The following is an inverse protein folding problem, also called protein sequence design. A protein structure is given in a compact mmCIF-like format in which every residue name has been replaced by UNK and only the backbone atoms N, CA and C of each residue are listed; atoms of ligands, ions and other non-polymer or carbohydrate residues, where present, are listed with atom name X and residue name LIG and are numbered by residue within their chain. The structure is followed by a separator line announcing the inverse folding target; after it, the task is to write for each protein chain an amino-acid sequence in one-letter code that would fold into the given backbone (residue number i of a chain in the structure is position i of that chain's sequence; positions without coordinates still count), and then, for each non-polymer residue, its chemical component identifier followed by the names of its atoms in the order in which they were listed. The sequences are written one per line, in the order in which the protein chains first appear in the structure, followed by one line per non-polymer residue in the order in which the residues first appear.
data_IF_491523673634
#
_entry.id   IF_491523673634
#
_cell.length_a   1.000
_cell.length_b   1.000
_cell.length_c   1.000
_cell.angle_alpha   90.00
_cell.angle_beta   90.00
_cell.angle_gamma   90.00
#
_symmetry.space_group_name_H-M   'P 1'
#
loop_
_entity.id
_entity.type
_entity.pdbx_description
1 polymer ?
#
# COMPACT_ATOMS: atom_id res chain seq x y z
N UNK A 1 38.55 -18.22 16.39
CA UNK A 1 38.82 -17.78 15.24
C UNK A 1 38.11 -19.10 14.69
N UNK A 2 37.72 -18.96 13.38
CA UNK A 2 36.81 -19.77 12.24
C UNK A 2 35.63 -20.76 12.70
N UNK A 3 34.74 -20.13 11.64
CA UNK A 3 33.56 -21.21 11.53
C UNK A 3 33.00 -20.07 9.99
N UNK A 4 32.53 -21.15 9.27
CA UNK A 4 32.45 -21.09 7.82
C UNK A 4 31.89 -20.72 6.97
N UNK A 5 32.64 -19.73 6.24
CA UNK A 5 31.84 -19.36 4.68
C UNK A 5 31.60 -20.60 4.23
N UNK A 6 29.89 -20.54 3.84
CA UNK A 6 29.59 -21.66 2.75
C UNK A 6 28.01 -21.46 2.50
N UNK A 7 28.20 -20.80 1.24
CA UNK A 7 27.02 -20.60 0.09
C UNK A 7 27.48 -20.45 -0.90
N UNK A 8 28.72 -20.41 -1.66
CA UNK A 8 29.09 -20.07 -2.78
C UNK A 8 28.75 -20.84 -4.03
N UNK A 9 28.94 -22.05 -3.03
CA UNK A 9 29.80 -23.76 -3.96
C UNK A 9 28.13 -24.55 -4.24
N UNK A 10 26.97 -24.12 -4.21
CA UNK A 10 26.13 -24.97 -4.87
C UNK A 10 25.32 -24.37 -5.92
N UNK A 11 25.59 -23.46 -6.48
CA UNK A 11 24.80 -22.79 -7.46
C UNK A 11 25.75 -23.33 -9.08
N UNK A 12 27.21 -23.96 -8.73
CA UNK A 12 27.81 -24.01 -9.60
C UNK A 12 27.61 -25.42 -10.38
N UNK A 13 27.08 -25.88 -9.27
CA UNK A 13 27.41 -27.36 -9.20
C UNK A 13 25.93 -28.31 -9.80
N UNK A 14 25.28 -27.55 -10.16
CA UNK A 14 24.07 -27.94 -10.67
C UNK A 14 23.94 -27.68 -12.00
N UNK A 15 24.57 -26.63 -12.82
CA UNK A 15 24.79 -26.36 -13.97
C UNK A 15 25.67 -26.84 -15.47
N UNK A 16 26.66 -27.54 -14.44
CA UNK A 16 27.76 -28.40 -14.79
C UNK A 16 27.24 -29.46 -14.96
N UNK A 17 25.97 -30.30 -15.10
CA UNK A 17 25.71 -32.06 -15.28
C UNK A 17 24.26 -31.94 -15.94
N UNK A 18 23.95 -30.43 -16.38
CA UNK A 18 23.14 -30.26 -17.41
C UNK A 18 24.17 -30.61 -18.90
N UNK A 19 23.24 -31.21 -20.02
CA UNK A 19 23.89 -31.65 -21.64
C UNK A 19 24.45 -29.88 -21.91
N UNK A 20 24.85 -29.95 -23.68
CA UNK A 20 24.44 -28.63 -23.96
C UNK A 20 23.23 -27.96 -24.17
N UNK A 21 22.56 -29.33 -24.92
CA UNK A 21 20.79 -29.19 -25.49
C UNK A 21 20.14 -28.92 -23.96
N UNK A 22 19.90 -29.17 -22.72
CA UNK A 22 19.46 -29.14 -21.92
C UNK A 22 19.71 -27.84 -21.22
N UNK A 23 21.13 -27.39 -20.61
CA UNK A 23 20.94 -26.05 -21.01
C UNK A 23 20.91 -24.73 -22.04
N UNK A 24 20.73 -25.24 -23.69
CA UNK A 24 19.58 -24.19 -24.10
C UNK A 24 18.13 -23.98 -24.25
N UNK A 25 17.30 -25.23 -23.64
CA UNK A 25 16.19 -25.00 -23.09
C UNK A 25 15.77 -24.61 -21.75
N UNK A 26 16.99 -24.51 -20.88
CA UNK A 26 16.99 -23.82 -19.61
C UNK A 26 16.92 -22.39 -20.22
N UNK A 27 17.94 -21.72 -21.02
CA UNK A 27 18.06 -20.75 -21.52
C UNK A 27 17.53 -19.96 -22.18
N UNK A 28 16.50 -20.78 -23.02
CA UNK A 28 15.26 -20.41 -23.91
C UNK A 28 14.12 -20.30 -22.92
N UNK A 29 13.83 -21.32 -21.93
CA UNK A 29 13.09 -21.41 -20.64
C UNK A 29 13.32 -19.91 -19.89
N UNK A 30 14.47 -19.81 -19.36
CA UNK A 30 14.49 -18.42 -18.78
C UNK A 30 14.51 -17.23 -19.27
N UNK A 31 14.51 -17.01 -20.77
CA UNK A 31 13.97 -16.05 -21.22
C UNK A 31 12.26 -15.91 -21.63
N UNK A 32 11.85 -16.76 -21.23
CA UNK A 32 10.27 -16.67 -21.42
C UNK A 32 9.62 -17.08 -21.90
N UNK A 33 10.56 -18.24 -22.68
CA UNK A 33 9.58 -18.87 -24.47
C UNK A 33 8.63 -20.14 -23.44
N UNK A 34 7.65 -20.29 -23.99
CA UNK A 34 6.51 -21.20 -24.40
C UNK A 34 6.95 -22.56 -24.93
N UNK A 35 6.73 -23.68 -24.64
CA UNK A 35 7.16 -25.14 -24.89
C UNK A 35 7.26 -25.37 -26.52
N UNK A 36 6.06 -24.63 -27.50
CA UNK A 36 6.21 -24.56 -28.62
C UNK A 36 6.95 -23.20 -28.90
N UNK A 37 7.36 -22.38 -28.59
CA UNK A 37 8.21 -21.32 -28.72
C UNK A 37 9.80 -21.76 -28.67
N UNK A 38 9.98 -22.66 -27.57
CA UNK A 38 11.34 -23.10 -27.66
C UNK A 38 11.56 -24.47 -28.92
N UNK A 39 10.83 -25.17 -28.96
CA UNK A 39 10.38 -25.71 -29.83
C UNK A 39 11.10 -25.40 -31.56
N UNK A 40 10.28 -24.20 -31.88
CA UNK A 40 10.50 -23.94 -32.97
C UNK A 40 12.11 -22.90 -33.11
N UNK A 41 12.44 -21.97 -31.56
CA UNK A 41 13.91 -21.95 -31.73
C UNK A 41 15.06 -22.68 -31.67
N UNK A 42 14.52 -23.81 -31.22
CA UNK A 42 15.45 -25.24 -31.03
C UNK A 42 15.47 -25.87 -32.55
N UNK A 43 14.69 -25.61 -33.42
CA UNK A 43 14.43 -26.35 -34.68
C UNK A 43 14.24 -27.88 -33.85
N UNK A 44 13.36 -28.17 -33.10
CA UNK A 44 12.54 -29.05 -32.56
C UNK A 44 11.14 -29.67 -32.34
N UNK A 45 10.66 -30.81 -32.32
CA UNK A 45 9.24 -31.20 -32.16
C UNK A 45 9.16 -31.08 -30.83
N UNK A 46 7.77 -30.18 -30.54
CA UNK A 46 7.06 -29.73 -29.04
C UNK A 46 7.37 -30.79 -27.90
N UNK A 47 7.05 -32.12 -28.41
CA UNK A 47 7.52 -33.68 -27.54
C UNK A 47 8.57 -33.53 -26.96
N UNK A 48 9.79 -33.23 -27.55
CA UNK A 48 11.20 -33.56 -27.26
C UNK A 48 11.36 -32.46 -26.45
N UNK A 49 10.98 -31.19 -26.31
CA UNK A 49 11.07 -29.83 -25.71
C UNK A 49 10.59 -30.46 -24.15
N UNK A 50 9.30 -30.41 -24.32
CA UNK A 50 8.49 -30.91 -23.05
C UNK A 50 9.55 -32.33 -22.08
N UNK A 51 9.96 -33.22 -23.14
CA UNK A 51 10.58 -34.72 -22.33
C UNK A 51 12.16 -33.86 -21.67
N UNK A 52 12.53 -32.89 -22.80
CA UNK A 52 13.83 -32.43 -22.13
C UNK A 52 13.54 -31.14 -21.67
N UNK A 53 12.55 -30.47 -20.92
CA UNK A 53 12.23 -29.91 -19.57
C UNK A 53 12.26 -30.97 -18.54
N UNK A 54 11.55 -31.94 -18.70
CA UNK A 54 10.91 -33.00 -17.61
C UNK A 54 12.39 -33.51 -17.34
N UNK A 55 13.69 -33.89 -17.86
CA UNK A 55 14.98 -34.29 -17.86
C UNK A 55 15.56 -33.16 -16.86
N UNK A 56 15.52 -32.04 -17.17
CA UNK A 56 16.08 -30.43 -16.52
C UNK A 56 15.12 -30.44 -15.22
N UNK A 57 13.96 -30.46 -14.65
CA UNK A 57 13.30 -30.26 -13.79
C UNK A 57 14.27 -31.60 -12.84
N UNK A 58 13.83 -32.68 -13.14
CA UNK A 58 14.39 -33.27 -12.36
C UNK A 58 15.92 -34.06 -11.85
N UNK A 59 17.09 -33.58 -13.05
CA UNK A 59 18.54 -33.26 -12.83
C UNK A 59 18.64 -32.28 -11.62
N UNK A 60 17.87 -30.93 -11.91
CA UNK A 60 18.14 -29.95 -10.87
C UNK A 60 16.87 -30.01 -9.77
N UNK A 61 15.97 -31.08 -9.39
CA UNK A 61 15.36 -31.32 -8.18
C UNK A 61 14.60 -30.06 -8.19
N UNK A 62 14.20 -29.50 -9.35
CA UNK A 62 13.15 -28.73 -9.41
C UNK A 62 11.48 -29.19 -9.81
N UNK A 63 10.53 -28.46 -8.98
CA UNK A 63 9.21 -28.86 -8.80
C UNK A 63 8.63 -28.23 -10.02
N UNK A 64 8.65 -27.40 -10.67
CA UNK A 64 8.37 -26.81 -12.07
C UNK A 64 8.43 -26.09 -12.70
N UNK A 65 7.99 -25.99 -13.98
CA UNK A 65 8.83 -24.56 -14.81
C UNK A 65 9.19 -23.33 -14.08
N UNK A 66 8.43 -22.65 -12.94
CA UNK A 66 8.57 -21.69 -12.86
C UNK A 66 10.32 -21.96 -11.89
N UNK A 67 9.76 -22.93 -11.10
CA UNK A 67 11.51 -22.77 -10.14
C UNK A 67 12.86 -23.28 -11.16
N UNK A 68 12.39 -23.52 -12.67
CA UNK A 68 13.29 -23.33 -13.87
C UNK A 68 13.66 -22.43 -13.54
N UNK A 69 12.78 -21.58 -14.26
CA UNK A 69 13.27 -19.68 -14.76
C UNK A 69 13.73 -19.21 -13.45
N UNK A 70 13.50 -19.67 -12.41
CA UNK A 70 14.47 -18.69 -11.15
C UNK A 70 15.55 -19.30 -11.36
N UNK A 71 15.81 -20.60 -11.07
CA UNK A 71 16.95 -21.12 -11.30
C UNK A 71 18.30 -20.65 -12.68
N UNK A 72 17.48 -20.61 -13.96
CA UNK A 72 18.28 -19.94 -14.97
C UNK A 72 18.91 -18.62 -14.64
N UNK A 73 17.78 -17.37 -13.58
CA UNK A 73 18.71 -16.35 -13.62
C UNK A 73 19.41 -16.44 -12.14
N UNK A 74 19.55 -17.08 -11.11
CA UNK A 74 19.97 -17.40 -9.89
C UNK A 74 21.48 -17.85 -10.37
N UNK A 75 21.80 -18.40 -11.54
CA UNK A 75 22.28 -19.57 -11.90
C UNK A 75 23.54 -18.34 -12.82
N UNK A 76 22.82 -17.43 -13.37
CA UNK A 76 23.25 -16.57 -14.36
C UNK A 76 23.29 -16.56 -16.09
N UNK A 77 22.66 -17.83 -16.14
CA UNK A 77 22.43 -18.12 -17.14
C UNK A 77 21.63 -17.16 -18.25
N UNK A 78 20.63 -16.31 -17.69
CA UNK A 78 19.73 -15.47 -18.19
C UNK A 78 19.85 -14.20 -18.19
N UNK A 79 20.71 -13.12 -18.71
CA UNK A 79 20.45 -11.79 -17.86
C UNK A 79 18.88 -11.25 -18.50
N UNK A 80 18.46 -10.27 -17.76
CA UNK A 80 17.47 -9.33 -17.64
C UNK A 80 17.51 -8.46 -19.22
N UNK A 81 16.60 -8.92 -20.23
CA UNK A 81 16.48 -7.82 -20.89
C UNK A 81 17.46 -8.50 -22.42
N UNK A 82 18.20 -9.78 -22.53
CA UNK A 82 18.45 -10.09 -23.46
C UNK A 82 18.15 -11.37 -24.42
N UNK A 83 17.15 -11.22 -24.50
CA UNK A 83 16.23 -12.71 -24.63
C UNK A 83 15.51 -12.48 -26.04
N UNK A 84 15.28 -13.15 -27.17
CA UNK A 84 14.75 -12.65 -28.57
C UNK A 84 13.38 -12.05 -28.39
N UNK A 85 13.29 -10.93 -29.52
CA UNK A 85 12.01 -10.39 -29.06
C UNK A 85 10.94 -10.91 -29.94
N UNK A 86 9.51 -10.66 -29.43
CA UNK A 86 8.41 -11.41 -30.21
C UNK A 86 8.18 -10.45 -30.98
N UNK A 87 7.86 -11.14 -32.45
CA UNK A 87 6.86 -10.25 -33.25
C UNK A 87 5.66 -10.48 -32.58
N UNK A 88 4.82 -9.74 -32.69
CA UNK A 88 3.42 -9.51 -32.33
C UNK A 88 2.65 -9.51 -33.78
N UNK A 89 1.69 -10.06 -33.57
CA UNK A 89 0.81 -10.13 -34.95
C UNK A 89 0.04 -9.09 -34.64
N UNK A 90 0.07 -7.98 -35.90
CA UNK A 90 -0.50 -6.81 -35.50
C UNK A 90 -2.13 -6.38 -35.25
N UNK A 91 -2.50 -5.97 -34.48
CA UNK A 91 -4.13 -5.32 -34.06
C UNK A 91 -3.77 -3.82 -34.36
N UNK A 92 -4.21 -3.29 -35.41
CA UNK A 92 -4.30 -1.94 -35.84
C UNK A 92 -4.72 -1.61 -34.89
N UNK A 93 -4.46 -0.79 -33.64
CA UNK A 93 -4.70 0.35 -32.74
C UNK A 93 -5.30 1.45 -33.33
N UNK A 94 -6.43 1.76 -33.25
CA UNK A 94 -6.87 3.52 -34.02
C UNK A 94 -5.55 4.14 -32.45
N UNK A 95 -4.87 4.96 -33.41
CA UNK A 95 -3.86 5.85 -32.40
C UNK A 95 -5.38 7.16 -31.88
N UNK A 96 -5.87 7.19 -30.52
CA UNK A 96 -6.29 8.47 -30.25
C UNK A 96 -5.10 8.94 -29.46
N UNK A 97 -4.47 10.01 -29.92
CA UNK A 97 -3.13 10.78 -29.13
C UNK A 97 -4.26 11.59 -28.26
N UNK A 98 -4.72 10.83 -27.06
CA UNK A 98 -5.03 11.87 -25.77
C UNK A 98 -3.71 11.88 -25.27
N UNK A 99 -2.84 12.82 -24.84
CA UNK A 99 -1.73 12.76 -23.42
C UNK A 99 -2.78 12.72 -22.60
N UNK A 100 -2.80 11.50 -21.59
CA UNK A 100 -3.49 11.32 -20.17
C UNK A 100 -2.05 12.08 -19.54
N UNK A 101 -2.49 13.28 -19.21
CA UNK A 101 -1.86 14.05 -18.57
C UNK A 101 -1.93 13.48 -16.73
N UNK A 102 -1.41 12.30 -16.33
CA UNK A 102 -2.09 12.04 -15.21
C UNK A 102 -1.45 10.56 -14.84
N UNK A 103 -0.95 10.35 -13.54
CA UNK A 103 0.01 9.35 -13.20
C UNK A 103 -0.49 7.93 -14.06
N UNK A 104 0.81 7.47 -14.28
CA UNK A 104 0.58 6.36 -14.92
C UNK A 104 0.06 5.18 -14.41
N UNK A 105 0.74 4.37 -12.72
CA UNK A 105 -0.32 4.05 -11.97
C UNK A 105 -0.36 4.73 -10.80
N UNK A 106 -1.60 4.18 -10.50
CA UNK A 106 -2.33 4.94 -9.22
C UNK A 106 -2.88 3.48 -8.15
N UNK A 107 -2.15 3.65 -7.34
CA UNK A 107 -2.31 2.58 -6.48
C UNK A 107 -3.59 3.18 -5.29
N UNK A 108 -4.05 2.73 -4.96
CA UNK A 108 -5.22 2.95 -4.17
C UNK A 108 -5.27 2.09 -2.59
N UNK A 109 -4.75 2.46 -1.52
CA UNK A 109 -4.83 1.71 -0.50
C UNK A 109 -5.57 1.93 0.88
N UNK A 110 -6.28 2.92 0.78
CA UNK A 110 -7.29 3.37 1.76
C UNK A 110 -8.26 3.20 1.56
N UNK A 111 -8.49 1.85 1.41
CA UNK A 111 -9.57 0.60 1.09
C UNK A 111 -9.23 -0.25 0.61
N UNK A 112 -10.01 -1.35 0.67
CA UNK A 112 -9.57 -2.67 -0.69
C UNK A 112 -8.90 -2.09 -1.54
N UNK A 113 -7.46 -2.99 -1.89
CA UNK A 113 -6.53 -2.51 -2.59
C UNK A 113 -7.04 -2.62 -4.29
N UNK A 114 -6.82 -1.14 -5.14
CA UNK A 114 -7.50 -1.03 -5.92
C UNK A 114 -5.91 -0.63 -6.74
N UNK A 115 -5.65 -1.01 -8.09
CA UNK A 115 -4.85 -0.26 -8.97
C UNK A 115 -5.24 -0.19 -10.66
N UNK A 116 -5.23 1.41 -10.75
CA UNK A 116 -5.55 1.67 -12.38
C UNK A 116 -4.08 1.73 -13.09
N UNK A 117 -4.10 1.44 -14.16
CA UNK A 117 -2.84 1.47 -15.24
C UNK A 117 -3.30 2.40 -16.09
N UNK A 118 -2.80 3.45 -16.70
CA UNK A 118 -3.23 4.26 -17.78
C UNK A 118 -4.61 4.66 -17.45
N UNK A 119 -5.00 4.91 -16.55
CA UNK A 119 -6.31 5.27 -16.14
C UNK A 119 -7.75 4.14 -16.20
N UNK A 120 -7.11 2.51 -16.73
CA UNK A 120 -7.70 1.66 -16.75
C UNK A 120 -7.84 0.48 -15.62
N UNK A 121 -8.77 -0.31 -14.91
CA UNK A 121 -8.63 -0.75 -13.82
C UNK A 121 -7.57 -2.11 -13.91
N UNK A 122 -7.04 -2.61 -13.36
CA UNK A 122 -6.14 -3.63 -13.66
C UNK A 122 -6.40 -4.34 -12.19
N UNK A 123 -6.24 -5.70 -12.49
CA UNK A 123 -6.61 -6.95 -11.38
C UNK A 123 -5.02 -7.24 -11.05
N UNK A 124 -4.30 -7.39 -9.76
CA UNK A 124 -2.85 -7.58 -9.34
C UNK A 124 -2.76 -8.90 -8.93
N UNK A 125 -4.07 -9.79 -9.24
CA UNK A 125 -4.05 -11.42 -8.85
C UNK A 125 -4.20 -11.53 -7.26
N UNK A 126 -3.60 -12.52 -6.86
CA UNK A 126 -4.26 -13.01 -5.89
C UNK A 126 -3.51 -11.83 -4.04
N UNK A 127 -4.02 -12.50 -3.49
CA UNK A 127 -4.17 -11.48 -1.87
C UNK A 127 -2.56 -11.15 -1.53
N UNK A 128 -1.97 -12.25 -1.79
CA UNK A 128 -0.28 -12.15 -1.09
C UNK A 128 0.67 -11.60 -2.74
N UNK A 129 -0.19 -11.39 -3.37
CA UNK A 129 0.45 -10.30 -4.71
C UNK A 129 0.35 -9.52 -4.24
N UNK A 130 -1.07 -8.57 -3.97
CA UNK A 130 -1.41 -7.65 -4.07
C UNK A 130 -1.05 -6.65 -2.78
N UNK A 131 -0.90 -7.73 -1.69
CA UNK A 131 0.33 -7.44 -0.30
C UNK A 131 1.42 -6.86 -0.83
N UNK A 132 2.26 -7.66 -1.49
CA UNK A 132 4.02 -7.22 -1.77
C UNK A 132 3.46 -5.85 -2.89
N UNK A 133 2.36 -5.54 -3.49
CA UNK A 133 2.51 -4.49 -4.40
C UNK A 133 1.93 -2.96 -3.20
N UNK A 134 1.09 -3.23 -2.10
CA UNK A 134 0.81 -2.55 -1.04
C UNK A 134 2.17 -2.29 -0.12
N UNK A 135 2.96 -2.93 -0.04
CA UNK A 135 4.46 -2.76 0.96
C UNK A 135 5.79 -1.89 0.00
N UNK A 136 5.30 -2.76 -1.55
CA UNK A 136 5.82 -1.16 -2.28
C UNK A 136 5.55 -0.13 -2.41
N UNK A 137 4.04 0.30 -2.38
CA UNK A 137 3.58 1.47 -2.53
C UNK A 137 3.62 2.42 -1.19
N UNK A 138 3.51 1.57 -0.33
CA UNK A 138 3.75 2.38 1.23
C UNK A 138 4.67 2.33 1.71
N UNK A 139 6.47 1.99 0.89
CA UNK A 139 7.19 2.46 1.12
C UNK A 139 7.79 3.85 -0.03
N UNK A 140 7.67 4.75 0.01
CA UNK A 140 7.73 5.40 -1.32
C UNK A 140 8.84 6.01 -0.91
N UNK A 141 10.04 6.20 -2.30
CA UNK A 141 11.25 6.66 -2.62
C UNK A 141 12.51 5.88 -1.68
N UNK A 142 11.92 4.97 -1.31
CA UNK A 142 13.06 3.95 -0.47
C UNK A 142 12.77 1.91 -1.35
N UNK A 143 13.22 1.58 -1.69
CA UNK A 143 13.83 0.56 -2.25
C UNK A 143 13.54 -0.57 -0.91
N UNK A 144 12.37 -1.23 -1.03
CA UNK A 144 12.42 -2.50 0.31
C UNK A 144 13.19 -3.38 -0.18
N UNK A 145 13.82 -4.18 1.49
CA UNK A 145 14.74 -5.52 0.84
C UNK A 145 14.05 -6.54 0.69
N UNK A 146 14.43 -8.14 0.15
CA UNK A 146 13.54 -8.92 -0.05
C UNK A 146 13.07 -9.41 1.38
N UNK A 147 13.99 -9.65 2.67
CA UNK A 147 13.75 -10.24 3.76
C UNK A 147 12.33 -8.89 4.38
N UNK A 148 12.49 -8.02 4.18
CA UNK A 148 11.36 -7.24 4.78
C UNK A 148 10.07 -7.44 4.23
N UNK A 149 10.40 -7.78 2.87
CA UNK A 149 9.02 -7.91 2.27
C UNK A 149 8.25 -9.28 2.97
N UNK A 150 9.58 -10.11 2.77
CA UNK A 150 8.98 -11.49 3.72
C UNK A 150 8.45 -11.27 4.89
N UNK A 151 9.12 -10.67 5.72
CA UNK A 151 8.70 -10.07 7.49
C UNK A 151 6.86 -9.08 7.22
N UNK A 152 7.12 -8.43 6.08
CA UNK A 152 6.00 -7.72 6.54
C UNK A 152 5.09 -8.40 5.43
N UNK A 153 4.62 -9.27 4.73
CA UNK A 153 3.87 -9.83 3.57
C UNK A 153 3.84 -11.38 4.79
N UNK A 154 4.58 -12.17 4.82
CA UNK A 154 4.31 -13.63 5.72
C UNK A 154 4.36 -13.53 7.28
N UNK A 155 5.44 -12.63 7.83
CA UNK A 155 5.53 -12.63 9.24
C UNK A 155 6.04 -13.78 9.88
N UNK A 156 5.15 -14.47 10.71
CA UNK A 156 5.46 -15.66 11.01
C UNK A 156 5.22 -17.13 10.12
N UNK A 157 4.40 -16.92 9.09
CA UNK A 157 3.81 -17.76 8.40
C UNK A 157 4.79 -18.01 7.02
N UNK A 158 6.54 -17.97 6.85
CA UNK A 158 7.25 -17.66 5.64
C UNK A 158 6.91 -18.54 5.16
N UNK A 159 7.22 -18.56 3.48
CA UNK A 159 7.38 -19.71 3.08
C UNK A 159 8.72 -20.20 2.59
N UNK A 160 8.32 -21.80 2.49
CA UNK A 160 9.52 -22.28 2.48
C UNK A 160 10.57 -21.74 0.86
N UNK A 161 11.75 -21.08 1.32
CA UNK A 161 12.42 -20.40 -0.06
C UNK A 161 11.81 -19.09 -0.33
N UNK A 162 12.45 -18.71 -2.24
CA UNK A 162 12.40 -17.45 -2.20
C UNK A 162 11.61 -17.04 -2.90
N UNK A 163 9.82 -16.75 -2.55
CA UNK A 163 9.11 -16.58 -3.49
C UNK A 163 8.85 -14.93 -3.77
N UNK A 164 9.80 -14.35 -2.97
CA UNK A 164 9.62 -12.97 -3.72
C UNK A 164 9.87 -12.17 -5.42
N UNK A 165 10.60 -12.62 -5.63
CA UNK A 165 11.03 -12.57 -6.96
C UNK A 165 9.47 -12.58 -8.13
N UNK A 166 9.08 -14.17 -7.47
CA UNK A 166 8.25 -14.71 -8.50
C UNK A 166 7.14 -13.69 -8.46
N UNK A 167 6.61 -12.77 -7.02
CA UNK A 167 5.42 -12.34 -7.27
C UNK A 167 6.05 -10.72 -7.92
N UNK A 168 6.97 -10.41 -7.40
CA UNK A 168 8.12 -9.08 -8.25
C UNK A 168 7.44 -9.49 -9.99
N UNK A 169 7.97 -10.43 -10.41
CA UNK A 169 7.41 -10.95 -12.26
C UNK A 169 6.22 -10.52 -12.43
N UNK A 170 5.63 -11.62 -11.52
CA UNK A 170 4.17 -11.40 -11.89
C UNK A 170 3.69 -9.68 -12.19
N UNK A 171 3.77 -9.17 -11.00
CA UNK A 171 3.57 -7.46 -10.88
C UNK A 171 3.89 -6.85 -12.18
N UNK A 172 5.38 -7.28 -12.34
CA UNK A 172 5.87 -6.49 -13.64
C UNK A 172 5.26 -6.72 -14.64
N UNK A 173 4.53 -8.34 -14.84
CA UNK A 173 4.18 -8.73 -16.28
C UNK A 173 2.66 -7.66 -16.30
N UNK A 174 2.02 -7.71 -15.06
CA UNK A 174 0.67 -6.98 -15.14
C UNK A 174 0.72 -5.56 -15.31
N UNK A 175 1.59 -4.98 -14.80
CA UNK A 175 1.79 -3.43 -14.49
C UNK A 175 2.55 -3.11 -15.76
N UNK A 176 2.51 -3.94 -17.12
CA UNK A 176 3.59 -3.25 -18.01
C UNK A 176 2.97 -1.95 -19.05
N UNK A 177 4.25 -0.76 -19.30
CA UNK A 177 4.10 -0.35 -19.77
C UNK A 177 3.81 0.24 -21.38
N UNK A 178 2.78 -0.62 -21.67
CA UNK A 178 3.04 -0.97 -23.28
C UNK A 178 4.06 -1.43 -23.86
N UNK A 179 4.50 -0.60 -24.81
CA UNK A 179 5.82 -1.07 -25.73
C UNK A 179 7.16 -0.50 -24.51
N UNK A 180 7.20 0.26 -23.62
CA UNK A 180 8.27 0.71 -23.03
C UNK A 180 8.77 -0.27 -22.61
N UNK A 181 10.25 -0.41 -22.72
CA UNK A 181 11.14 -0.98 -21.70
C UNK A 181 11.34 -1.20 -20.25
N UNK A 182 10.24 0.03 -19.71
CA UNK A 182 10.84 0.56 -18.02
C UNK A 182 9.98 -0.49 -17.03
N UNK A 183 10.21 -1.11 -16.61
CA UNK A 183 9.22 -1.57 -15.39
C UNK A 183 8.64 -0.54 -14.20
N UNK A 184 7.62 -0.87 -13.71
CA UNK A 184 7.21 0.44 -13.08
C UNK A 184 7.72 -0.10 -11.44
N UNK A 185 8.27 -1.53 -11.11
CA UNK A 185 9.18 -2.10 -10.50
C UNK A 185 10.56 -1.78 -10.42
N UNK A 186 11.01 -0.96 -9.84
CA UNK A 186 12.74 -1.23 -10.02
C UNK A 186 13.38 -2.11 -8.71
N UNK A 187 14.21 -2.63 -9.44
CA UNK A 187 15.05 -3.20 -8.44
C UNK A 187 16.93 -2.69 -8.55
N UNK A 188 17.30 -2.51 -7.67
CA UNK A 188 18.72 -2.18 -6.98
C UNK A 188 19.36 -2.89 -6.46
N UNK A 189 20.17 -2.14 -5.17
CA UNK A 189 21.36 -2.85 -4.16
C UNK A 189 20.66 -3.38 -3.09
N UNK A 190 19.66 -2.35 -2.66
CA UNK A 190 18.77 -2.51 -1.86
C UNK A 190 17.42 -3.42 -1.65
N UNK A 191 16.66 -3.65 -2.99
CA UNK A 191 15.56 -4.17 -3.30
C UNK A 191 14.72 -4.13 -3.74
N UNK A 192 13.38 -3.66 -4.05
CA UNK A 192 12.27 -3.45 -4.69
C UNK A 192 11.78 -2.56 -4.35
N UNK A 193 11.29 -1.53 -5.03
CA UNK A 193 10.93 -0.09 -5.32
C UNK A 193 9.83 0.00 -6.25
N UNK A 194 8.84 1.19 -5.97
CA UNK A 194 7.97 1.72 -7.58
C UNK A 194 8.72 2.81 -7.57
N UNK A 195 8.93 3.23 -9.22
CA UNK A 195 9.67 4.13 -10.22
C UNK A 195 8.74 5.47 -9.20
N UNK A 196 9.73 6.27 -9.27
CA UNK A 196 9.01 7.74 -9.09
C UNK A 196 8.48 8.70 -10.10
N UNK A 197 7.16 9.01 -9.40
CA UNK A 197 7.10 10.10 -11.19
C UNK A 197 5.71 10.06 -12.12
N UNK A 198 6.10 8.59 -11.82
CA UNK A 198 5.27 7.26 -12.69
C UNK A 198 3.71 6.36 -12.14
N UNK A 199 4.25 6.59 -10.84
CA UNK A 199 3.22 5.66 -9.65
C UNK A 199 2.73 7.07 -9.05
N UNK A 200 1.22 7.03 -8.71
CA UNK A 200 0.65 7.92 -7.48
C UNK A 200 -0.01 6.90 -6.88
N UNK A 201 0.23 6.76 -4.99
CA UNK A 201 -0.51 6.32 -3.77
C UNK A 201 -1.11 7.31 -3.21
N UNK A 202 -2.40 6.76 -2.65
CA UNK A 202 -3.88 7.52 -2.45
C UNK A 202 -3.36 8.10 -0.86
N UNK A 203 -2.32 7.44 -0.45
CA UNK A 203 -1.91 7.74 1.08
C UNK A 203 -0.90 8.69 1.24
N UNK A 204 -0.27 8.77 -0.11
CA UNK A 204 0.64 9.85 -0.15
C UNK A 204 0.11 10.93 -0.36
N UNK A 205 -0.89 10.95 -1.38
CA UNK A 205 -1.66 12.20 -1.88
C UNK A 205 -1.94 12.75 -0.51
N UNK A 206 -2.78 11.95 0.45
CA UNK A 206 -2.95 12.16 1.60
C UNK A 206 -2.39 13.22 2.51
N UNK A 207 -0.92 12.49 2.75
CA UNK A 207 0.17 13.06 3.49
C UNK A 207 0.58 14.60 2.83
N UNK A 208 0.37 14.72 0.88
CA UNK A 208 0.68 16.02 1.02
C UNK A 208 -0.44 17.16 0.73
N UNK A 209 -1.90 16.72 0.82
CA UNK A 209 -2.94 17.42 0.84
C UNK A 209 -3.06 17.72 2.19
N UNK A 210 -2.40 16.62 3.19
CA UNK A 210 -2.70 17.41 5.19
C UNK A 210 -1.28 18.75 4.80
N UNK A 211 -0.13 18.48 4.73
CA UNK A 211 0.53 19.11 4.78
C UNK A 211 0.18 20.81 4.02
N UNK A 212 -0.26 20.78 2.71
CA UNK A 212 -1.10 21.91 2.31
C UNK A 212 -2.32 22.29 3.41
N UNK A 213 -3.16 21.80 3.72
CA UNK A 213 -4.09 22.05 4.72
C UNK A 213 -3.27 22.87 6.15
N UNK A 214 -1.99 22.50 6.66
CA UNK A 214 -1.65 22.99 7.54
C UNK A 214 -1.05 24.08 7.00
N UNK A 215 -0.20 24.03 5.53
CA UNK A 215 -0.08 25.31 5.43
C UNK A 215 -0.86 26.65 5.37
N UNK A 216 -1.82 26.16 4.39
CA UNK A 216 -3.36 27.36 4.01
C UNK A 216 -4.32 27.76 5.80
N UNK A 217 -3.69 26.88 6.55
CA UNK A 217 -3.63 27.37 7.88
C UNK A 217 -3.12 28.17 9.04
N UNK A 218 -1.98 27.54 9.09
CA UNK A 218 -0.57 28.64 9.19
C UNK A 218 -0.92 30.29 8.16
N UNK A 219 -1.31 29.85 7.02
CA UNK A 219 -1.79 31.32 6.54
C UNK A 219 -3.16 32.19 6.31
N UNK A 220 -3.55 31.30 7.96
CA UNK A 220 -5.29 32.06 7.83
C UNK A 220 -6.25 31.67 6.97
N UNK A 221 -5.77 30.81 5.81
CA UNK A 221 -7.31 30.39 5.18
C UNK A 221 -7.66 29.10 5.78
N UNK A 222 -8.41 29.22 6.71
CA UNK A 222 -9.39 27.95 7.23
C UNK A 222 -10.07 27.59 6.14
N UNK A 223 -10.89 28.03 5.27
CA UNK A 223 -11.49 27.58 4.42
C UNK A 223 -10.93 26.90 3.41
N UNK A 224 -9.59 27.19 3.23
CA UNK A 224 -8.48 26.07 2.03
C UNK A 224 -8.19 25.11 2.71
N UNK A 225 -8.04 25.08 4.01
CA UNK A 225 -7.64 23.78 5.49
C UNK A 225 -8.76 23.11 5.15
N UNK A 226 -10.08 23.26 4.96
CA UNK A 226 -11.45 22.22 5.03
C UNK A 226 -11.12 21.92 3.77
N UNK A 227 -11.20 23.14 2.68
CA UNK A 227 -11.32 21.67 1.37
C UNK A 227 -10.26 21.09 1.39
N UNK A 228 -9.08 21.42 1.46
CA UNK A 228 -8.03 20.14 1.55
C UNK A 228 -8.17 19.13 2.81
N UNK A 229 -8.65 19.37 3.39
CA UNK A 229 -9.05 17.68 4.22
C UNK A 229 -10.23 16.94 3.77
N UNK A 230 -11.26 17.78 3.30
CA UNK A 230 -12.16 17.22 2.23
C UNK A 230 -11.46 16.26 1.29
N UNK A 231 -10.85 16.47 0.64
CA UNK A 231 -10.10 16.16 -0.71
C UNK A 231 -9.50 14.73 0.14
N UNK A 232 -8.71 14.79 1.27
CA UNK A 232 -8.12 13.88 1.83
C UNK A 232 -8.67 13.12 2.27
N UNK A 233 -9.89 13.28 2.76
CA UNK A 233 -10.92 11.95 3.20
C UNK A 233 -11.53 11.31 2.31
N UNK A 234 -12.05 12.34 1.14
CA UNK A 234 -12.55 11.63 0.22
C UNK A 234 -11.81 10.52 -0.60
N UNK A 235 -10.31 10.38 -0.09
CA UNK A 235 -9.39 9.09 -0.49
C UNK A 235 -9.78 7.92 0.39
N UNK A 236 -10.50 8.09 1.27
CA UNK A 236 -10.48 6.84 1.99
C UNK A 236 -11.52 6.41 2.16
N UNK A 237 -12.21 5.47 1.20
CA UNK A 237 -13.24 4.57 0.74
C UNK A 237 -13.78 2.67 1.30
N UNK A 238 -13.58 3.38 3.20
CA UNK A 238 -13.72 2.68 3.82
C UNK A 238 -12.51 2.08 4.75
N UNK A 239 -12.46 0.54 5.11
CA UNK A 239 -11.35 -0.22 5.78
C UNK A 239 -9.86 -0.18 5.06
N UNK A 240 -8.29 0.77 5.56
CA UNK A 240 -7.70 0.81 4.71
C UNK A 240 -7.26 -1.08 4.42
N UNK A 241 -6.33 -1.19 3.47
CA UNK A 241 -5.72 -2.36 3.24
C UNK A 241 -6.94 -4.36 3.61
N UNK A 242 -8.32 -3.43 3.23
CA UNK A 242 -8.85 -4.25 3.77
C UNK A 242 -8.72 -5.58 2.51
N UNK A 243 -8.66 -6.70 3.77
CA UNK A 243 -9.09 -8.02 3.39
C UNK A 243 -7.35 -8.63 2.58
N UNK A 244 -6.23 -7.62 2.93
CA UNK A 244 -4.65 -7.64 2.34
C UNK A 244 -4.46 -8.87 4.12
N UNK A 245 -3.44 -9.56 3.71
CA UNK A 245 -2.74 -10.54 4.54
C UNK A 245 -1.61 -9.54 5.48
N UNK A 246 -0.65 -9.69 6.55
CA UNK A 246 0.59 -10.26 7.21
C UNK A 246 0.80 -8.63 7.85
N UNK A 247 2.00 -8.75 8.59
CA UNK A 247 1.88 -7.32 9.47
C UNK A 247 1.84 -6.07 9.43
N UNK A 248 2.43 -5.58 8.09
CA UNK A 248 2.78 -4.61 7.47
C UNK A 248 1.15 -4.15 7.25
N UNK A 249 0.18 -4.72 6.52
CA UNK A 249 -1.26 -4.60 6.10
C UNK A 249 -2.29 -4.73 7.61
N UNK A 250 -1.90 -5.08 9.22
CA UNK A 250 -2.52 -4.99 10.31
C UNK A 250 -2.22 -3.41 10.57
N UNK A 251 -0.76 -3.52 10.40
CA UNK A 251 -0.22 -2.45 11.35
C UNK A 251 -0.39 -0.65 10.71
N UNK A 252 -0.63 -0.93 8.99
CA UNK A 252 -0.84 0.40 8.70
C UNK A 252 -2.53 0.44 8.34
N UNK A 253 -3.12 -0.54 9.01
CA UNK A 253 -4.60 -0.25 8.91
C UNK A 253 -4.61 0.63 9.82
N UNK A 254 -4.10 0.03 11.01
CA UNK A 254 -4.40 0.64 12.45
C UNK A 254 -3.95 2.53 12.14
N UNK A 255 -2.50 2.24 11.23
CA UNK A 255 -2.14 3.99 11.10
C UNK A 255 -2.95 4.35 10.56
N UNK A 256 -3.42 4.05 9.41
CA UNK A 256 -4.27 5.02 8.72
C UNK A 256 -6.00 5.22 8.73
N UNK A 257 -6.18 4.20 10.05
CA UNK A 257 -7.53 4.30 10.06
C UNK A 257 -7.04 5.59 11.32
N UNK A 258 -6.46 5.60 12.02
CA UNK A 258 -5.93 6.52 12.97
C UNK A 258 -6.15 8.23 12.48
N UNK A 259 -5.09 8.11 11.49
CA UNK A 259 -4.86 9.16 10.44
C UNK A 259 -6.25 9.51 10.05
N UNK A 260 -7.25 8.98 9.39
CA UNK A 260 -8.46 8.83 8.96
C UNK A 260 -9.21 9.78 10.11
N UNK A 261 -9.22 9.82 11.46
CA UNK A 261 -9.56 9.84 12.92
C UNK A 261 -9.24 11.75 12.96
N UNK A 262 -7.94 11.62 13.25
CA UNK A 262 -7.30 13.13 13.36
C UNK A 262 -7.24 13.72 12.40
N UNK A 263 -7.74 13.22 10.57
CA UNK A 263 -7.95 14.63 10.15
C UNK A 263 -9.21 14.89 9.94
N UNK A 264 -10.33 13.97 10.26
CA UNK A 264 -11.92 14.73 10.83
C UNK A 264 -12.03 15.27 11.74
N UNK A 265 -11.16 15.10 12.80
CA UNK A 265 -11.34 16.00 13.92
C UNK A 265 -10.72 17.22 13.55
N UNK A 266 -9.67 17.42 12.65
CA UNK A 266 -9.04 18.93 12.49
C UNK A 266 -9.92 20.10 11.41
N UNK A 267 -10.53 19.06 10.77
CA UNK A 267 -11.34 19.62 9.81
C UNK A 267 -12.47 19.91 10.60
N UNK A 268 -13.06 19.68 11.82
CA UNK A 268 -13.74 20.17 12.69
C UNK A 268 -13.63 21.09 13.27
N UNK A 269 -12.36 21.32 14.04
CA UNK A 269 -11.75 22.17 14.42
C UNK A 269 -11.93 23.51 13.64
N UNK A 270 -11.53 23.50 12.67
CA UNK A 270 -11.35 24.45 11.80
C UNK A 270 -12.78 24.92 11.09
N UNK A 271 -13.94 23.63 11.17
CA UNK A 271 -15.23 24.28 10.67
C UNK A 271 -15.96 25.11 11.92
N UNK A 272 -15.68 24.72 13.29
CA UNK A 272 -15.97 25.25 13.87
C UNK A 272 -15.42 26.86 14.42
N UNK A 273 -13.92 26.67 14.19
CA UNK A 273 -13.72 28.28 14.12
C UNK A 273 -14.40 29.21 13.06
N UNK A 274 -14.63 28.85 12.04
CA UNK A 274 -15.50 29.31 10.88
C UNK A 274 -16.51 29.50 10.99
N UNK A 275 -17.42 29.21 12.10
CA UNK A 275 -18.55 28.91 12.27
C UNK A 275 -19.83 28.43 12.11
N UNK A 276 -19.48 27.50 10.99
CA UNK A 276 -19.93 26.18 10.75
C UNK A 276 -20.23 24.85 11.29
N UNK A 277 -21.07 25.44 12.64
CA UNK A 277 -21.58 24.55 13.31
C UNK A 277 -22.27 23.22 12.94
N UNK A 278 -22.84 23.18 11.99
CA UNK A 278 -23.82 22.23 11.93
C UNK A 278 -22.89 21.48 11.16
N UNK A 279 -22.10 21.60 9.85
CA UNK A 279 -21.42 20.76 9.63
C UNK A 279 -20.60 20.19 10.40
N UNK A 280 -19.45 20.68 11.17
CA UNK A 280 -18.84 20.59 12.35
C UNK A 280 -19.75 19.06 13.08
N UNK A 281 -21.15 19.50 13.97
CA UNK A 281 -21.55 18.75 14.79
C UNK A 281 -21.74 17.42 14.00
N UNK A 282 -22.76 17.43 12.84
CA UNK A 282 -22.87 16.46 11.58
C UNK A 282 -21.65 15.60 11.94
N UNK A 283 -20.66 16.12 11.08
CA UNK A 283 -19.71 14.90 11.26
C UNK A 283 -18.92 14.52 12.52
N UNK A 284 -18.86 15.36 13.40
CA UNK A 284 -18.50 14.65 14.59
C UNK A 284 -19.45 13.85 15.25
N UNK A 285 -20.56 13.69 15.05
CA UNK A 285 -21.77 13.07 15.48
C UNK A 285 -21.53 11.75 14.56
N UNK A 286 -21.02 11.51 13.39
CA UNK A 286 -20.92 10.27 12.52
C UNK A 286 -19.28 9.67 12.94
N UNK A 287 -18.57 10.20 13.20
CA UNK A 287 -17.23 10.29 13.42
C UNK A 287 -17.32 9.57 14.85
N UNK A 288 -18.49 10.03 15.95
CA UNK A 288 -18.52 9.17 17.39
C UNK A 288 -19.38 7.73 17.38
N UNK A 289 -19.99 7.76 16.25
CA UNK A 289 -20.82 6.49 16.26
C UNK A 289 -19.70 5.26 15.63
N UNK A 290 -18.63 5.66 14.67
CA UNK A 290 -17.45 5.04 14.23
C UNK A 290 -16.25 4.72 15.12
N UNK A 291 -15.98 5.91 15.84
CA UNK A 291 -15.36 5.83 17.10
C UNK A 291 -15.71 5.98 18.42
N UNK A 292 -16.26 4.97 19.13
CA UNK A 292 -17.23 5.08 19.97
C UNK A 292 -16.64 5.21 21.52
N UNK A 293 -15.39 4.45 21.77
CA UNK A 293 -13.92 4.64 22.52
C UNK A 293 -13.59 5.97 22.62
N UNK A 294 -13.30 6.86 21.60
CA UNK A 294 -12.67 7.64 20.83
C UNK A 294 -13.01 8.85 21.93
N UNK A 295 -12.43 9.26 23.66
CA UNK A 295 -12.86 10.80 24.11
C UNK A 295 -12.14 12.07 23.81
N UNK A 296 -11.32 12.09 22.90
CA UNK A 296 -10.95 13.26 21.96
C UNK A 296 -12.31 13.91 21.00
N UNK A 297 -12.86 12.54 20.38
CA UNK A 297 -13.99 13.05 19.53
C UNK A 297 -14.79 13.35 19.84
N UNK A 298 -15.28 12.58 21.00
CA UNK A 298 -16.50 12.65 21.92
C UNK A 298 -16.77 14.40 22.39
N UNK A 299 -14.97 14.69 23.36
CA UNK A 299 -15.29 15.76 23.78
C UNK A 299 -15.31 17.46 22.38
N UNK A 300 -14.87 16.49 21.68
CA UNK A 300 -14.90 17.75 20.34
C UNK A 300 -16.54 18.10 19.78
N UNK A 301 -17.25 16.76 19.69
CA UNK A 301 -18.59 16.95 19.46
C UNK A 301 -19.47 17.66 21.04
N UNK A 302 -18.65 17.52 22.21
CA UNK A 302 -19.89 17.99 23.45
C UNK A 302 -19.20 19.37 22.76
N UNK A 303 -18.24 20.06 22.89
CA UNK A 303 -17.70 21.13 22.52
C UNK A 303 -18.50 21.80 21.59
N UNK A 304 -18.86 21.19 20.60
CA UNK A 304 -19.54 22.00 19.23
C UNK A 304 -20.99 22.33 19.46
N UNK A 305 -21.62 20.78 20.24
CA UNK A 305 -23.25 21.01 20.58
C UNK A 305 -23.14 22.11 21.91
N UNK A 306 -22.32 22.72 22.75
CA UNK A 306 -22.43 23.16 23.72
C UNK A 306 -22.30 24.83 22.90
N UNK A 307 -21.52 24.93 22.23
CA UNK A 307 -21.60 25.95 21.09
C UNK A 307 -22.99 26.58 20.28
N UNK A 308 -23.51 25.60 20.29
CA UNK A 308 -24.64 25.98 19.06
C UNK A 308 -26.01 25.67 20.49
N UNK A 309 -25.75 25.89 21.56
CA UNK A 309 -26.94 25.62 22.79
C UNK A 309 -27.26 24.66 22.75
N UNK A 310 -26.83 23.50 22.52
CA UNK A 310 -27.44 21.93 22.46
C UNK A 310 -26.63 21.40 23.81
N UNK A 311 -26.64 22.11 25.16
CA UNK A 311 -26.36 21.77 26.13
C UNK A 311 -26.95 20.20 26.69
N UNK A 312 -27.88 19.77 26.58
CA UNK A 312 -28.61 18.62 27.00
C UNK A 312 -27.91 17.29 26.37
N UNK A 313 -27.60 17.71 25.03
CA UNK A 313 -27.41 16.73 24.54
C UNK A 313 -25.76 16.39 24.42
N UNK A 314 -25.23 17.43 24.59
CA UNK A 314 -24.00 17.99 25.08
C UNK A 314 -23.60 16.48 26.68
N UNK A 315 -24.03 16.91 27.35
CA UNK A 315 -23.98 16.07 28.21
C UNK A 315 -24.64 14.68 28.51
N UNK A 316 -25.39 14.45 27.23
CA UNK A 316 -25.79 12.73 26.61
C UNK A 316 -24.91 12.10 25.44
N UNK A 317 -23.44 13.12 24.93
CA UNK A 317 -23.00 12.54 24.43
C UNK A 317 -21.65 11.56 25.46
N UNK A 318 -21.32 12.60 26.60
CA UNK A 318 -20.91 12.11 27.67
C UNK A 318 -21.23 11.11 28.51
N UNK A 319 -22.39 10.99 28.76
CA UNK A 319 -22.85 9.62 29.27
C UNK A 319 -22.92 8.50 28.28
N UNK A 320 -23.28 8.75 27.21
CA UNK A 320 -23.16 7.73 26.44
C UNK A 320 -21.39 6.72 26.16
N UNK A 321 -20.58 7.54 25.86
CA UNK A 321 -19.07 7.34 26.30
C UNK A 321 -18.49 6.86 27.31
N UNK A 322 -18.87 7.46 28.12
CA UNK A 322 -18.68 6.56 30.37
C UNK A 322 -19.16 5.09 30.17
N UNK A 323 -20.14 5.36 29.86
CA UNK A 323 -20.89 3.76 29.91
C UNK A 323 -20.19 2.94 28.97
N UNK A 324 -19.68 3.46 27.54
CA UNK A 324 -19.20 2.32 27.03
C UNK A 324 -17.76 2.08 27.43
N UNK A 325 -17.13 2.80 27.85
CA UNK A 325 -15.79 2.86 29.03
C UNK A 325 -15.48 2.00 29.96
N UNK A 326 -16.82 1.89 30.99
CA UNK A 326 -16.89 1.09 32.03
C UNK A 326 -17.65 -0.27 31.31
N UNK A 327 -18.39 -0.34 30.69
CA UNK A 327 -19.00 -1.64 30.01
C UNK A 327 -17.69 -2.45 29.34
N UNK A 328 -17.13 -1.97 28.11
CA UNK A 328 -16.17 -2.29 27.80
C UNK A 328 -15.04 -2.40 28.07
N UNK A 329 -14.14 -1.60 28.45
CA UNK A 329 -12.88 -1.32 29.32
C UNK A 329 -13.11 -1.48 30.83
N UNK A 330 -13.77 -1.70 31.49
CA UNK A 330 -13.66 -1.65 32.80
C UNK A 330 -12.72 -0.08 33.72
N UNK A 331 -12.99 0.95 32.52
CA UNK A 331 -11.88 2.34 33.16
C UNK A 331 -12.86 3.38 33.35
N UNK A 332 -12.32 4.37 33.89
CA UNK A 332 -13.27 5.87 34.34
C UNK A 332 -13.18 6.71 32.69
N UNK A 333 -13.88 7.47 32.58
CA UNK A 333 -13.51 8.52 31.62
C UNK A 333 -12.28 9.39 32.05
N UNK A 334 -11.70 9.85 31.04
CA UNK A 334 -9.84 10.66 30.90
C UNK A 334 -10.80 11.82 31.32
N UNK A 335 -9.90 12.61 31.85
CA UNK A 335 -9.63 13.78 32.34
C UNK A 335 -10.16 15.10 31.56
N UNK A 336 -9.59 14.70 29.96
CA UNK A 336 -10.33 15.42 28.42
C UNK A 336 -12.11 15.73 28.50
N UNK A 337 -12.41 14.37 28.87
CA UNK A 337 -13.36 14.06 28.53
C UNK A 337 -14.66 14.71 29.98
N UNK A 338 -14.06 14.55 31.20
CA UNK A 338 -14.36 15.26 32.86
C UNK A 338 -14.33 16.40 32.33
N UNK A 339 -13.31 17.18 32.05
CA UNK A 339 -13.37 18.38 31.07
C UNK A 339 -14.44 18.95 30.33
N UNK A 340 -14.53 18.37 29.94
CA UNK A 340 -15.39 18.75 28.82
C UNK A 340 -16.87 18.68 29.33
N UNK A 341 -17.21 17.79 30.05
CA UNK A 341 -18.62 18.12 31.09
C UNK A 341 -18.47 18.80 31.91
N UNK A 342 -17.63 19.17 32.72
CA UNK A 342 -17.48 20.31 33.85
C UNK A 342 -18.02 21.53 33.08
N UNK A 343 -16.94 21.97 31.65
CA UNK A 343 -17.69 23.23 30.84
C UNK A 343 -19.14 23.32 30.25
N UNK A 344 -19.52 22.03 29.99
CA UNK A 344 -21.16 22.09 29.13
C UNK A 344 -22.12 22.58 31.21
N UNK A 345 -21.27 22.08 31.78
CA UNK A 345 -22.14 22.03 33.33
C UNK A 345 -22.15 23.71 34.18
N UNK A 346 -21.36 24.16 33.59
CA UNK A 346 -20.76 25.72 34.07
C UNK A 346 -21.09 26.83 33.00
N UNK A 347 -21.46 26.22 31.52
CA UNK A 347 -21.69 27.02 30.53
C UNK A 347 -20.50 27.94 30.34
N UNK A 348 -19.14 27.74 30.88
CA UNK A 348 -17.65 28.47 30.84
C UNK A 348 -17.29 28.28 29.10
N UNK A 349 -17.02 28.51 28.54
CA UNK A 349 -16.24 28.86 27.19
C UNK A 349 -14.47 28.70 27.10
N UNK A 350 -14.56 27.28 27.71
CA UNK A 350 -12.85 26.86 27.18
C UNK A 350 -12.91 26.31 25.77
N UNK A 351 -12.00 27.30 25.02
CA UNK A 351 -11.58 26.57 23.77
C UNK A 351 -10.01 26.30 24.42
N UNK A 352 -9.28 25.36 23.25
CA UNK A 352 -8.15 24.99 23.78
C UNK A 352 -7.06 25.99 24.07
N UNK A 353 -6.70 25.85 24.73
CA UNK A 353 -5.49 26.87 25.49
C UNK A 353 -4.52 27.14 24.51
N UNK A 354 -4.33 27.85 23.40
CA UNK A 354 -2.81 28.28 22.93
C UNK A 354 -2.24 29.01 24.16
N UNK A 355 -1.06 28.42 24.79
CA UNK A 355 -0.52 29.69 25.79
C UNK A 355 -0.11 31.13 25.20
N UNK A 356 -0.54 31.71 26.10
CA UNK A 356 -0.30 33.27 26.08
C UNK A 356 1.16 33.63 26.58
N UNK A 357 2.45 33.57 25.72
CA UNK A 357 3.94 34.23 26.22
C UNK A 357 3.10 35.39 26.59
N UNK A 358 3.20 35.62 27.45
CA UNK A 358 3.47 37.70 28.27
C UNK A 358 4.51 38.30 27.34
N UNK A 359 4.43 38.97 26.91
CA UNK A 359 5.41 40.19 26.66
C UNK A 359 6.17 40.92 27.96
N UNK A 360 7.63 40.48 27.44
CA UNK A 360 8.28 42.07 28.55
C UNK A 360 9.43 42.22 27.99
#
# INVERSE_FOLDING_TARGET
MAMPTTTAGRCDRGVTHLTAEEREVLYALGCGLGDAEIAAALVLPEEVVAERLGRVLGKLGLRDRAAAIVHAFDCGLVVPGQGPRRPVPGNTVARRTGAASGPWLRVSVLGPLRTTLAGRPVDVGPVRQQAVLAALALSPSRSVSRGRLLEDVWGREMPDGNVVPVYVYRLRKILRLGDRPDSVIRRDRYGYGLVQGIAEVDALCVDDLVTRAEAAERAGDLPGAVRLCDRALELFRGEPLAGLPGPLAESERLRLAQRRVALAQRKADWQLRLGRRIEAITGLSALALEEPLNEPVAALLMHALRRDGRRAEALAVFDRIARRLADDLGVDPGALLVRARRAALLGEDTGPGRGRAGAA
#
